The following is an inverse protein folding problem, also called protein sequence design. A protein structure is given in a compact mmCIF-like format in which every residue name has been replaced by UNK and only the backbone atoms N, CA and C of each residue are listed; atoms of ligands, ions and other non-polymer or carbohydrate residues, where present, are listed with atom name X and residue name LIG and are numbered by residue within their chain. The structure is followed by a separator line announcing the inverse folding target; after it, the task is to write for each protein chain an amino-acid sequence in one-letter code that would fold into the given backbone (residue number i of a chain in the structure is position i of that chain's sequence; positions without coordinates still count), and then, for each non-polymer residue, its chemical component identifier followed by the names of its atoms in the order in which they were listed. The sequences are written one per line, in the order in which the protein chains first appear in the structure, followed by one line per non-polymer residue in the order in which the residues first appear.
data_IF_220380111896
#
_entry.id   IF_220380111896
#
_cell.length_a   1.000
_cell.length_b   1.000
_cell.length_c   1.000
_cell.angle_alpha   90.00
_cell.angle_beta   90.00
_cell.angle_gamma   90.00
#
_symmetry.space_group_name_H-M   'P 1'
#
loop_
_entity.id
_entity.type
_entity.pdbx_description
1 polymer ?
#
# COMPACT_ATOMS: atom_id res chain seq x y z
N UNK A 1 -14.52 -2.09 10.55
CA UNK A 1 -13.17 -2.62 10.34
C UNK A 1 -12.44 -3.06 9.22
N UNK A 2 -11.77 -2.54 8.78
CA UNK A 2 -10.84 -2.88 7.50
C UNK A 2 -11.40 -4.70 6.88
N UNK A 3 -12.01 -4.72 5.83
CA UNK A 3 -11.59 -5.36 4.82
C UNK A 3 -10.99 -6.33 3.42
N UNK A 4 -10.52 -6.65 3.75
CA UNK A 4 -10.11 -7.25 2.59
C UNK A 4 -10.51 -7.24 1.11
N UNK A 5 -9.96 -7.04 0.33
CA UNK A 5 -11.12 -7.07 -0.91
C UNK A 5 -11.23 -8.08 -1.67
N UNK A 6 -12.68 -8.24 -2.56
CA UNK A 6 -13.29 -9.64 -2.38
C UNK A 6 -12.22 -10.10 -3.24
N UNK A 7 -12.02 -9.63 -4.16
CA UNK A 7 -10.89 -10.18 -5.17
C UNK A 7 -9.33 -11.35 -4.47
N UNK A 8 -9.23 -10.38 -3.41
CA UNK A 8 -8.19 -11.20 -2.70
C UNK A 8 -8.47 -11.90 -1.75
N UNK A 9 -9.40 -12.25 -1.66
CA UNK A 9 -10.08 -13.13 -0.75
C UNK A 9 -10.47 -14.50 -1.67
N UNK A 10 -10.93 -14.08 -2.64
CA UNK A 10 -11.14 -15.48 -3.82
C UNK A 10 -9.79 -16.16 -3.97
N UNK A 11 -8.89 -14.93 -4.29
CA UNK A 11 -7.56 -15.97 -4.62
C UNK A 11 -6.88 -16.66 -3.61
N UNK A 12 -7.07 -16.59 -2.74
CA UNK A 12 -7.18 -17.41 -0.99
C UNK A 12 -7.71 -18.52 -0.88
N UNK A 13 -9.29 -18.29 -1.63
CA UNK A 13 -9.80 -19.67 -1.34
C UNK A 13 -10.62 -19.88 -0.44
N UNK A 14 -10.26 -18.95 0.39
CA UNK A 14 -11.45 -18.88 2.13
C UNK A 14 -12.54 -17.34 2.10
N UNK A 15 -13.46 -18.01 2.46
CA UNK A 15 -14.72 -17.13 3.14
C UNK A 15 -13.86 -15.28 3.55
N UNK A 16 -15.47 -14.49 3.39
CA UNK A 16 -14.40 -13.00 3.40
C UNK A 16 -14.55 -12.60 4.77
N UNK A 17 -14.64 -13.44 5.90
CA UNK A 17 -14.23 -13.23 7.53
C UNK A 17 -12.97 -13.43 7.83
N UNK A 18 -12.63 -15.12 7.04
CA UNK A 18 -11.48 -15.32 7.63
C UNK A 18 -10.21 -14.62 6.72
N UNK A 19 -10.47 -14.19 5.73
CA UNK A 19 -9.42 -12.98 5.17
C UNK A 19 -9.35 -12.18 5.54
N UNK A 20 -10.09 -11.44 6.43
CA UNK A 20 -10.21 -9.95 7.49
C UNK A 20 -9.10 -10.30 7.96
N UNK A 21 -8.57 -11.47 8.99
CA UNK A 21 -7.32 -11.44 9.29
C UNK A 21 -5.92 -10.97 8.34
N UNK A 22 -6.29 -10.95 7.04
CA UNK A 22 -4.56 -9.97 6.47
C UNK A 22 -5.03 -8.54 6.39
N UNK A 23 -6.48 -7.99 6.40
CA UNK A 23 -6.04 -6.93 6.31
C UNK A 23 -5.31 -5.59 7.36
N UNK A 24 -4.92 -5.13 6.46
CA UNK A 24 -3.38 -4.48 6.77
C UNK A 24 -3.60 -3.03 7.51
N UNK A 25 -4.59 -2.77 6.75
CA UNK A 25 -5.24 -1.34 7.32
C UNK A 25 -5.65 -1.09 8.96
N UNK A 26 -4.46 0.09 9.55
CA UNK A 26 -4.78 0.05 10.88
C UNK A 26 -5.94 1.50 11.06
N UNK A 27 -6.64 1.81 11.94
CA UNK A 27 -7.37 2.86 12.17
C UNK A 27 -5.76 4.36 12.40
N UNK A 28 -5.50 4.86 11.40
CA UNK A 28 -5.33 5.91 11.57
C UNK A 28 -4.92 7.63 11.55
N UNK A 29 -6.16 7.58 12.06
CA UNK A 29 -6.89 8.57 11.77
C UNK A 29 -6.07 9.94 13.23
N UNK A 30 -6.00 9.17 14.87
CA UNK A 30 -4.97 9.88 15.92
C UNK A 30 -3.85 10.14 15.40
N UNK A 31 -3.20 9.54 14.27
CA UNK A 31 -1.78 9.64 13.59
C UNK A 31 -1.26 10.79 12.96
N UNK A 32 -2.13 11.75 13.07
CA UNK A 32 -2.25 13.09 12.41
C UNK A 32 -0.85 13.69 12.81
N UNK A 33 -0.56 14.38 13.73
CA UNK A 33 0.25 14.52 14.66
C UNK A 33 1.57 14.16 14.70
N UNK A 34 1.89 12.68 14.75
CA UNK A 34 2.46 12.23 14.58
C UNK A 34 3.41 11.70 12.87
N UNK A 35 2.73 11.68 12.19
CA UNK A 35 2.96 12.40 10.78
C UNK A 35 2.82 13.69 10.30
N UNK A 36 2.36 14.82 10.56
CA UNK A 36 3.17 15.96 10.64
C UNK A 36 4.51 16.36 10.93
N UNK A 37 4.89 15.70 12.50
CA UNK A 37 5.66 15.84 12.89
C UNK A 37 6.72 15.14 11.64
N UNK A 38 6.67 14.06 11.69
CA UNK A 38 7.08 13.26 10.24
C UNK A 38 7.50 14.16 8.93
N UNK A 39 6.54 14.90 9.11
CA UNK A 39 6.50 15.60 7.24
C UNK A 39 6.82 16.57 7.51
N UNK A 40 7.53 17.53 8.22
CA UNK A 40 8.26 18.58 8.78
C UNK A 40 6.60 19.76 8.17
N UNK A 41 5.96 19.27 9.06
CA UNK A 41 4.36 20.32 8.87
C UNK A 41 4.24 20.22 7.47
N UNK A 42 4.22 19.70 6.43
CA UNK A 42 3.79 19.97 5.03
C UNK A 42 3.54 18.56 4.21
N UNK A 43 2.61 18.93 3.54
CA UNK A 43 1.79 18.03 2.83
C UNK A 43 2.41 17.30 1.70
N UNK A 44 2.96 16.06 1.75
CA UNK A 44 3.97 15.63 1.22
C UNK A 44 3.67 15.74 -0.84
N UNK A 45 2.52 15.47 -1.22
CA UNK A 45 1.77 15.40 -2.34
C UNK A 45 1.54 17.12 -2.59
N UNK A 46 0.72 17.73 -1.98
CA UNK A 46 0.67 19.42 -2.70
C UNK A 46 2.06 20.24 -2.12
N UNK A 47 2.74 19.54 -1.56
CA UNK A 47 3.72 21.21 -0.58
C UNK A 47 3.07 22.15 0.21
N UNK A 48 1.60 22.30 0.83
CA UNK A 48 0.40 23.08 1.51
C UNK A 48 1.29 22.27 3.00
N UNK A 49 1.93 24.03 3.77
CA UNK A 49 1.83 23.67 4.92
C UNK A 49 0.57 23.13 5.49
N UNK A 50 0.53 22.22 7.13
CA UNK A 50 -0.56 22.05 7.58
C UNK A 50 -1.63 22.98 7.74
N UNK A 51 -1.17 24.15 8.11
CA UNK A 51 -1.89 25.52 8.48
C UNK A 51 -2.96 25.56 7.05
N UNK A 52 -2.66 25.55 5.91
CA UNK A 52 -3.23 25.94 4.30
C UNK A 52 -3.73 24.45 4.12
N UNK A 53 -3.87 22.97 4.71
CA UNK A 53 -4.67 21.61 4.13
C UNK A 53 -6.01 22.03 4.90
N UNK A 54 -6.78 21.63 3.86
CA UNK A 54 -8.24 21.95 3.81
C UNK A 54 -8.81 20.26 4.53
N UNK A 55 -9.45 20.45 5.42
CA UNK A 55 -10.15 18.85 5.79
C UNK A 55 -9.11 18.05 6.19
N UNK A 56 -8.30 17.81 6.56
CA UNK A 56 -6.93 17.55 6.57
C UNK A 56 -7.24 15.75 6.95
N UNK A 57 -6.69 14.34 5.94
CA UNK A 57 -7.42 13.20 6.66
C UNK A 57 -5.29 12.85 6.21
N UNK A 58 -5.42 12.02 7.31
CA UNK A 58 -4.25 10.63 6.99
C UNK A 58 -4.64 9.68 5.99
N UNK A 59 -3.36 9.41 4.95
CA UNK A 59 -3.47 8.64 3.83
C UNK A 59 -2.65 7.83 3.82
N UNK A 60 -2.49 6.73 3.33
CA UNK A 60 -1.46 5.95 3.15
C UNK A 60 -1.05 5.88 1.75
N UNK A 61 0.04 6.65 1.73
CA UNK A 61 1.03 6.78 0.56
C UNK A 61 0.75 5.67 -0.64
N UNK A 62 1.59 4.57 0.05
CA UNK A 62 1.13 2.97 -0.72
C UNK A 62 0.04 3.06 -0.07
N UNK A 63 -1.54 2.32 -0.33
CA UNK A 63 -2.60 1.95 -0.24
C UNK A 63 -2.08 0.57 0.12
N UNK A 64 -2.87 0.12 1.04
CA UNK A 64 -3.36 -1.26 2.08
C UNK A 64 -3.69 -2.18 1.09
N UNK A 65 -4.37 -1.80 -0.11
CA UNK A 65 -4.46 -3.06 -1.32
C UNK A 65 -3.71 -3.61 -1.98
N UNK A 66 -2.79 -3.02 -2.25
CA UNK A 66 -1.88 -2.68 -2.74
C UNK A 66 -1.06 -4.28 -2.35
N UNK A 67 -0.34 -4.30 -1.17
CA UNK A 67 0.24 -5.50 0.02
C UNK A 67 -0.90 -5.85 -0.15
N UNK A 68 -1.98 -6.12 0.30
CA UNK A 68 -2.97 -6.61 0.62
C UNK A 68 -3.18 -8.14 -1.02
N UNK A 69 -3.06 -7.60 -1.69
CA UNK A 69 -3.04 -8.12 -2.87
C UNK A 69 -2.07 -8.87 -3.31
N UNK A 70 -0.67 -8.24 -3.34
CA UNK A 70 0.85 -9.11 -3.61
C UNK A 70 1.02 -10.39 -2.36
N UNK A 71 0.24 -10.22 -1.01
CA UNK A 71 0.00 -11.02 0.16
C UNK A 71 -0.60 -11.99 -0.60
N UNK A 72 -1.66 -12.34 -0.77
CA UNK A 72 -2.62 -12.98 -1.10
C UNK A 72 -2.17 -13.65 -2.38
N UNK A 73 -1.28 -13.06 -3.67
CA UNK A 73 -0.87 -13.83 -4.61
C UNK A 73 0.80 -14.42 -4.28
N UNK A 74 0.95 -14.42 -3.79
CA UNK A 74 2.75 -14.32 -2.51
C UNK A 74 2.11 -15.83 -1.67
N UNK A 75 1.04 -16.03 -1.28
CA UNK A 75 0.54 -17.50 -0.80
C UNK A 75 0.53 -18.66 -1.74
N UNK A 76 0.35 -18.46 -3.19
CA UNK A 76 0.37 -19.18 -4.12
C UNK A 76 1.99 -19.44 -4.34
N UNK A 77 2.96 -18.66 -4.44
CA UNK A 77 4.34 -18.73 -4.14
C UNK A 77 5.04 -19.06 -3.16
N UNK A 78 4.45 -18.95 -2.31
CA UNK A 78 4.99 -19.14 -0.74
C UNK A 78 5.09 -20.67 -0.91
N UNK A 79 5.87 -21.48 0.32
CA UNK A 79 5.43 -22.10 0.91
C UNK A 79 4.32 -22.29 2.48
N UNK A 80 3.88 -21.14 2.69
CA UNK A 80 3.74 -20.78 3.91
C UNK A 80 1.88 -21.09 3.75
N UNK A 81 1.10 -21.53 4.81
CA UNK A 81 -0.48 -21.72 4.85
C UNK A 81 -1.03 -20.36 5.27
N UNK A 82 -2.17 -20.07 4.95
CA UNK A 82 -2.81 -19.41 5.34
C UNK A 82 -3.76 -19.60 6.65
N UNK A 83 -3.73 -18.84 7.73
CA UNK A 83 -3.78 -19.05 9.26
C UNK A 83 -2.38 -19.95 9.48
N UNK A 84 -1.82 -20.22 9.48
CA UNK A 84 -0.52 -20.50 10.18
C UNK A 84 0.29 -19.30 11.22
N UNK A 85 0.75 -19.65 11.96
CA UNK A 85 1.56 -18.80 12.95
C UNK A 85 2.80 -18.28 12.05
N UNK A 86 3.41 -18.59 11.22
CA UNK A 86 4.10 -18.03 10.25
C UNK A 86 3.04 -16.72 9.25
N UNK A 87 1.87 -16.91 8.57
CA UNK A 87 1.43 -16.05 7.93
C UNK A 87 0.80 -14.78 9.22
N UNK A 88 0.22 -15.35 10.69
CA UNK A 88 0.37 -14.18 11.50
C UNK A 88 1.42 -13.31 11.62
N UNK A 89 2.34 -14.41 11.88
CA UNK A 89 3.98 -13.02 11.90
C UNK A 89 4.05 -12.12 10.54
N UNK A 90 3.64 -12.50 9.18
CA UNK A 90 3.88 -11.45 8.39
C UNK A 90 2.77 -11.03 8.40
N UNK A 91 1.47 -10.85 8.36
CA UNK A 91 0.69 -9.83 8.79
C UNK A 91 1.10 -8.46 9.66
N UNK A 92 1.43 -9.59 10.71
CA UNK A 92 1.87 -8.41 12.03
C UNK A 92 2.99 -7.37 11.69
N UNK A 93 4.00 -7.84 11.14
CA UNK A 93 4.96 -7.32 10.45
C UNK A 93 4.53 -6.07 9.36
N UNK A 94 4.30 -6.66 8.30
CA UNK A 94 3.44 -5.68 7.24
C UNK A 94 2.61 -4.83 7.70
N UNK A 95 1.55 -4.99 8.71
CA UNK A 95 0.58 -4.24 9.59
C UNK A 95 1.13 -3.34 9.93
N UNK A 96 2.11 -3.39 10.81
CA UNK A 96 2.62 -2.03 11.53
C UNK A 96 3.80 -1.10 10.55
N UNK A 97 4.39 -1.92 9.58
CA UNK A 97 5.16 -1.54 8.61
C UNK A 97 3.91 -0.29 8.01
N UNK A 98 3.14 -0.90 7.37
CA UNK A 98 1.95 -0.13 6.13
C UNK A 98 1.85 1.24 7.29
N UNK A 99 1.43 0.97 7.84
CA UNK A 99 0.79 1.98 9.26
C UNK A 99 1.85 2.98 10.20
N UNK A 100 3.09 2.56 9.45
CA UNK A 100 3.98 4.16 10.52
C UNK A 100 4.36 5.24 9.23
N UNK A 101 4.54 6.10 9.95
CA UNK A 101 4.59 7.58 9.63
C UNK A 101 4.82 7.83 8.37
N UNK A 102 6.34 7.28 7.50
CA UNK A 102 6.86 6.96 6.51
C UNK A 102 5.99 6.41 5.01
N UNK A 103 4.80 5.56 5.54
CA UNK A 103 3.94 5.48 4.79
C UNK A 103 2.52 6.14 4.88
N UNK A 104 2.24 7.24 5.86
CA UNK A 104 1.35 8.00 5.77
C UNK A 104 1.55 9.44 5.27
N UNK A 105 0.80 10.22 4.85
CA UNK A 105 0.40 11.43 4.57
C UNK A 105 -0.45 12.12 5.19
N UNK A 106 -0.35 13.57 5.56
CA UNK A 106 -1.52 14.50 5.70
C UNK A 106 -1.96 15.31 4.74
N UNK A 107 -3.30 15.05 4.15
CA UNK A 107 -3.45 15.34 2.59
C UNK A 107 -5.13 15.64 2.69
N UNK A 108 -5.97 17.09 2.28
CA UNK A 108 -7.02 17.18 2.08
C UNK A 108 -7.38 16.04 1.42
N UNK A 109 -8.75 15.57 2.15
CA UNK A 109 -9.57 14.62 1.70
C UNK A 109 -9.78 14.37 0.07
N UNK A 110 -10.23 16.12 -0.88
CA UNK A 110 -9.80 15.81 -2.22
C UNK A 110 -9.32 14.82 -2.59
N UNK A 111 -7.66 15.42 -1.97
CA UNK A 111 -6.77 14.54 -2.97
C UNK A 111 -6.80 13.49 -2.43
N UNK A 112 -6.78 12.84 -1.38
CA UNK A 112 -6.83 11.42 -0.47
C UNK A 112 -7.74 10.89 -1.68
N UNK A 113 -8.86 11.07 -1.64
CA UNK A 113 -9.96 10.03 -2.54
C UNK A 113 -9.80 10.59 -4.15
N UNK A 114 -8.98 11.39 -4.59
CA UNK A 114 -8.50 11.09 -6.10
C UNK A 114 -7.29 10.92 -6.29
N UNK A 115 -6.69 10.32 -5.39
CA UNK A 115 -5.89 9.44 -5.76
C UNK A 115 -5.62 8.23 -5.45
N UNK A 116 -6.63 7.85 -4.74
CA UNK A 116 -6.88 6.35 -4.85
C UNK A 116 -7.55 5.76 -5.64
N UNK A 117 -8.46 6.47 -6.81
CA UNK A 117 -9.56 5.99 -7.61
C UNK A 117 -8.13 5.29 -8.94
N UNK A 118 -7.66 5.91 -9.54
CA UNK A 118 -6.44 5.56 -10.29
C UNK A 118 -5.81 4.05 -9.60
N UNK A 119 -5.40 4.02 -8.75
CA UNK A 119 -4.81 3.36 -7.73
C UNK A 119 -5.89 1.27 -8.24
N UNK A 120 -6.76 1.55 -7.49
CA UNK A 120 -8.22 1.17 -7.09
C UNK A 120 -8.11 0.29 -8.74
N UNK A 121 -8.32 0.78 -10.07
CA UNK A 121 -8.51 0.60 -11.48
C UNK A 121 -7.33 -0.22 -11.67
N UNK A 122 -6.02 0.02 -11.31
CA UNK A 122 -4.80 -0.80 -11.53
C UNK A 122 -4.75 -1.98 -11.82
N UNK A 123 -4.99 -2.19 -9.69
CA UNK A 123 -5.42 -3.11 -9.39
C UNK A 123 -6.32 -4.29 -10.13
N UNK A 124 -7.43 -3.51 -10.08
CA UNK A 124 -8.35 -4.56 -10.76
C UNK A 124 -8.05 -5.03 -12.20
N UNK A 125 -7.25 -4.20 -12.76
CA UNK A 125 -6.98 -4.42 -14.04
C UNK A 125 -5.68 -5.37 -14.70
N UNK A 126 -5.16 -5.58 -13.14
CA UNK A 126 -3.67 -6.66 -12.94
C UNK A 126 -4.95 -8.21 -12.75
N UNK A 127 -5.92 -7.89 -11.72
CA UNK A 127 -6.49 -9.13 -11.20
C UNK A 127 -7.23 -9.69 -12.42
N UNK A 128 -7.91 -8.96 -13.34
CA UNK A 128 -7.98 -9.51 -14.76
C UNK A 128 -7.26 -10.42 -15.48
N UNK A 129 -6.34 -10.65 -15.19
CA UNK A 129 -5.05 -11.19 -15.91
C UNK A 129 -4.39 -10.42 -17.20
N UNK A 130 -5.61 -9.19 -17.46
CA UNK A 130 -4.71 -8.51 -18.41
C UNK A 130 -3.67 -7.44 -18.01
N UNK A 131 -2.92 -8.04 -18.05
CA UNK A 131 -1.52 -7.98 -17.70
C UNK A 131 -0.55 -7.02 -18.60
N UNK A 132 -1.83 -5.88 -18.89
CA UNK A 132 -1.00 -4.66 -19.58
C UNK A 132 -0.71 -4.11 -18.80
N UNK A 133 0.76 -3.39 -18.60
CA UNK A 133 1.37 -2.35 -17.53
C UNK A 133 0.52 -1.16 -18.53
N UNK A 134 0.32 -0.60 -16.98
CA UNK A 134 -0.60 0.67 -17.28
C UNK A 134 -0.04 1.87 -16.50
N UNK A 135 0.47 2.55 -17.01
CA UNK A 135 1.07 3.59 -16.46
C UNK A 135 -0.24 4.31 -14.95
N UNK A 136 0.16 4.78 -13.83
CA UNK A 136 -0.92 5.32 -12.91
C UNK A 136 -0.96 6.66 -13.60
N UNK A 137 -0.76 7.64 -13.94
CA UNK A 137 -0.83 8.76 -14.57
C UNK A 137 -1.66 8.52 -15.88
N UNK A 138 -2.01 7.56 -16.31
CA UNK A 138 -2.54 7.74 -17.41
C UNK A 138 -4.27 7.11 -17.02
N UNK A 139 -3.48 6.45 -15.96
CA UNK A 139 -5.46 6.29 -15.15
C UNK A 139 -5.60 7.44 -14.56
N UNK A 140 -4.99 8.40 -13.94
CA UNK A 140 -5.27 9.45 -13.17
C UNK A 140 -5.55 10.29 -14.59
N UNK A 141 -5.49 10.98 -15.77
CA UNK A 141 -5.40 11.63 -16.78
C UNK A 141 -6.90 11.18 -17.25
N UNK A 142 -7.16 10.16 -17.23
CA UNK A 142 -8.55 9.42 -17.83
C UNK A 142 -9.76 9.37 -16.93
N UNK A 143 -9.38 9.81 -15.22
CA UNK A 143 -10.72 9.58 -14.68
C UNK A 143 -10.49 10.98 -13.33
N UNK A 144 -11.44 10.72 -12.73
CA UNK A 144 -11.34 12.26 -11.46
C UNK A 144 -10.55 12.84 -10.99
N UNK A 145 -9.14 12.37 -11.32
CA UNK A 145 -7.89 12.31 -10.52
C UNK A 145 -6.53 13.90 -12.07
N UNK A 146 -7.58 14.19 -12.90
CA UNK A 146 -7.09 14.64 -14.45
C UNK A 146 -6.31 15.81 -13.50
N UNK A 147 -6.83 16.61 -12.79
CA UNK A 147 -6.12 17.93 -12.28
C UNK A 147 -4.73 17.71 -11.39
N UNK A 148 -5.04 16.20 -10.68
CA UNK A 148 -4.14 16.24 -10.10
C UNK A 148 -2.46 15.81 -10.74
N UNK A 149 -2.93 15.58 -12.26
CA UNK A 149 -1.59 15.41 -12.80
C UNK A 149 -1.26 16.76 -14.12
N UNK A 150 -2.32 17.43 -13.88
CA UNK A 150 -2.42 18.64 -14.68
C UNK A 150 -1.08 19.82 -13.57
N UNK A 151 -1.38 19.84 -12.34
CA UNK A 151 -0.96 20.73 -11.40
C UNK A 151 0.39 19.86 -10.91
N UNK A 152 0.76 19.01 -11.32
CA UNK A 152 2.38 18.11 -10.97
C UNK A 152 2.02 17.57 -9.46
N UNK A 153 0.50 17.34 -9.41
CA UNK A 153 0.72 16.80 -7.80
C UNK A 153 0.56 15.14 -7.76
N UNK A 154 0.64 14.65 -9.50
CA UNK A 154 0.64 13.61 -9.10
C UNK A 154 1.87 13.01 -9.41
N UNK A 155 2.82 13.39 -10.25
CA UNK A 155 4.05 13.13 -10.03
C UNK A 155 4.65 13.08 -9.04
N UNK A 156 4.35 13.70 -7.77
CA UNK A 156 4.88 14.11 -6.21
C UNK A 156 4.37 12.78 -5.63
N UNK A 157 3.27 12.08 -5.81
CA UNK A 157 2.67 11.08 -5.37
C UNK A 157 3.20 10.26 -5.88
N UNK A 158 3.75 9.57 -6.82
CA UNK A 158 4.41 9.02 -7.68
C UNK A 158 6.08 8.41 -7.03
N UNK A 159 6.59 9.79 -6.90
CA UNK A 159 7.60 9.84 -5.70
C UNK A 159 7.95 9.90 -4.60
N UNK A 160 6.55 9.86 -4.10
CA UNK A 160 6.09 9.23 -2.45
C UNK A 160 5.63 7.96 -2.80
N UNK A 161 5.21 7.60 -3.19
CA UNK A 161 5.36 5.98 -3.22
C UNK A 161 6.55 5.17 -3.79
N UNK A 162 7.44 5.95 -4.83
CA UNK A 162 8.53 4.70 -4.29
C UNK A 162 9.48 4.89 -3.07
N UNK A 163 9.55 6.62 -2.36
CA UNK A 163 10.21 6.61 -1.22
C UNK A 163 9.44 5.74 -0.04
N UNK A 164 8.35 5.65 -0.21
CA UNK A 164 7.50 4.97 1.32
C UNK A 164 8.06 3.12 0.41
N UNK A 165 7.84 2.58 -0.37
CA UNK A 165 8.22 1.37 -0.62
C UNK A 165 10.17 1.53 -0.74
N UNK A 166 10.69 2.08 -0.94
CA UNK A 166 12.27 1.90 -0.74
C UNK A 166 12.55 1.59 1.03
N UNK A 167 11.78 2.23 1.75
CA UNK A 167 11.84 2.72 2.78
C UNK A 167 11.36 1.35 3.53
N UNK A 168 9.74 1.07 3.14
CA UNK A 168 9.33 -0.67 3.28
C UNK A 168 10.08 -1.48 3.23
N UNK A 169 11.03 -1.62 1.54
CA UNK A 169 11.32 -2.64 1.55
C UNK A 169 12.75 -2.85 2.47
N UNK A 170 13.73 -1.57 2.76
CA UNK A 170 14.60 -1.56 3.63
C UNK A 170 13.99 -2.27 4.97
N UNK A 171 13.05 -1.88 5.63
CA UNK A 171 12.65 -2.47 6.98
C UNK A 171 12.14 -3.71 7.12
N UNK A 172 11.90 -4.50 5.60
CA UNK A 172 11.07 -5.77 5.96
C UNK A 172 12.75 -6.54 5.55
N UNK A 173 13.58 -6.02 4.92
CA UNK A 173 14.72 -6.70 5.11
C UNK A 173 15.58 -6.66 6.10
N UNK A 174 15.78 -5.60 6.82
CA UNK A 174 16.17 -5.05 8.37
C UNK A 174 15.75 -6.86 9.31
N UNK A 175 14.40 -7.32 9.19
CA UNK A 175 13.32 -8.16 9.71
C UNK A 175 13.73 -9.42 8.97
N UNK A 176 14.20 -9.35 8.05
CA UNK A 176 14.40 -11.17 7.93
C UNK A 176 15.34 -11.90 8.57
N UNK A 177 16.58 -11.12 9.41
CA UNK A 177 17.35 -11.18 9.93
C UNK A 177 16.76 -12.75 10.54
N UNK A 178 18.04 -13.69 10.48
CA UNK A 178 17.32 -14.86 11.01
C UNK A 178 16.94 -15.71 12.20
N UNK A 179 17.13 -15.01 13.24
CA UNK A 179 16.75 -15.02 14.39
C UNK A 179 15.32 -14.86 14.86
N UNK A 180 14.46 -13.86 14.27
CA UNK A 180 13.11 -12.87 14.81
C UNK A 180 12.55 -13.82 13.67
N UNK A 181 12.52 -14.62 12.73
CA UNK A 181 10.89 -15.25 11.94
C UNK A 181 11.20 -16.28 11.65
N UNK A 182 10.20 -16.86 11.58
CA UNK A 182 10.01 -18.75 11.43
C UNK A 182 10.51 -19.04 9.42
N UNK A 183 11.27 -19.62 8.92
CA UNK A 183 11.56 -19.55 7.68
C UNK A 183 10.19 -19.86 6.78
N UNK A 184 9.53 -20.19 7.14
CA UNK A 184 7.83 -19.91 6.22
C UNK A 184 7.76 -18.51 6.29
N UNK A 185 8.14 -17.80 7.53
CA UNK A 185 7.25 -16.67 7.23
C UNK A 185 8.19 -15.36 6.59
N UNK A 186 9.65 -15.94 7.00
CA UNK A 186 11.18 -14.86 6.36
C UNK A 186 10.86 -15.22 4.49
N UNK A 187 10.04 -16.27 4.05
CA UNK A 187 9.85 -16.74 2.56
C UNK A 187 8.50 -16.09 2.31
N UNK A 188 7.46 -15.88 2.47
CA UNK A 188 6.29 -14.99 2.40
C UNK A 188 6.55 -13.33 2.59
N UNK A 189 7.28 -12.98 3.56
CA UNK A 189 7.53 -12.08 3.46
C UNK A 189 8.73 -11.29 2.15
N UNK A 190 9.67 -12.11 1.52
CA UNK A 190 10.46 -11.96 0.87
C UNK A 190 9.26 -12.15 -1.13
N UNK A 191 8.73 -13.24 -0.58
CA UNK A 191 7.64 -13.22 -2.09
C UNK A 191 6.53 -12.14 -2.07
N UNK A 192 6.37 -11.50 -0.71
CA UNK A 192 4.78 -10.40 -0.76
C UNK A 192 5.78 -9.36 -1.18
N UNK A 193 7.16 -9.00 -0.75
CA UNK A 193 7.98 -7.69 -1.37
C UNK A 193 8.19 -7.90 -2.82
N UNK A 194 8.78 -8.97 -3.31
CA UNK A 194 9.09 -8.69 -4.65
C UNK A 194 7.82 -8.89 -5.10
N UNK A 195 6.43 -9.56 -5.53
CA UNK A 195 5.38 -8.99 -6.15
C UNK A 195 4.58 -7.53 -5.41
N UNK A 196 4.86 -7.30 -4.51
CA UNK A 196 4.59 -5.68 -4.34
C UNK A 196 5.22 -4.89 -5.83
N UNK A 197 7.01 -5.09 -5.63
CA UNK A 197 7.81 -4.70 -6.84
C UNK A 197 6.83 -4.71 -7.94
N UNK A 198 6.61 -6.46 -8.39
CA UNK A 198 6.31 -6.19 -10.20
C UNK A 198 4.99 -5.51 -10.08
N UNK A 199 4.06 -5.86 -9.08
CA UNK A 199 2.88 -4.76 -9.37
C UNK A 199 2.93 -3.22 -9.38
N UNK A 200 3.63 -2.99 -8.80
CA UNK A 200 4.19 -1.16 -8.72
C UNK A 200 4.90 -1.02 -10.35
N UNK A 201 5.83 -2.31 -10.71
CA UNK A 201 6.63 -2.06 -12.11
C UNK A 201 5.79 -2.31 -12.89
N UNK A 202 4.69 -2.79 -12.88
CA UNK A 202 3.40 -2.99 -14.01
C UNK A 202 2.66 -1.42 -13.82
N UNK A 203 2.91 -1.29 -12.97
CA UNK A 203 1.78 0.28 -12.71
C UNK A 203 2.69 1.64 -13.33
N UNK A 204 3.93 0.95 -13.67
CA UNK A 204 5.18 2.01 -14.44
C UNK A 204 5.33 3.60 -12.83
N UNK A 205 5.23 3.18 -11.98
CA UNK A 205 5.28 4.22 -10.88
C UNK A 205 7.29 4.10 -10.68
N UNK A 206 8.18 3.46 -11.62
CA UNK A 206 9.44 3.73 -11.93
C UNK A 206 9.64 3.90 -13.73
#
# INVERSE_FOLDING_TARGET
MPVLTRAAAKRLGVETQEANSLALRAPVASMAEAVWSARAETDAYTRLARKSTVKPQVDHVLECQLAEASLATAFGASRARFGSMASSQVVELLRENYNDTFNLNVTSCKVNQSKKGPIVAALNRLQDGRLRAVPLEQLARQGKARWLVDEGVWRRIENEMVASYDRLSQRLDDSLTPCELLPAASDLVACTRDELHAVLCSMRVW
#
